data_IF_510853880977
#
_entry.id   IF_510853880977
#
_cell.length_a   1.000
_cell.length_b   1.000
_cell.length_c   1.000
_cell.angle_alpha   90.00
_cell.angle_beta   90.00
_cell.angle_gamma   90.00
#
_symmetry.space_group_name_H-M   'P 1'
#
loop_
_entity.id
_entity.type
_entity.pdbx_description
1 polymer ?
#
# COMPACT_ATOMS: atom_id res chain seq x y z
N UNK A 1 -8.29 16.83 -3.06
CA UNK A 1 -9.29 16.11 -2.91
C UNK A 1 -8.70 14.74 -2.42
N UNK A 2 -8.99 14.21 -1.33
CA UNK A 2 -8.31 13.23 -0.39
C UNK A 2 -9.66 11.77 -0.79
N UNK A 3 -9.43 10.81 -0.99
CA UNK A 3 -10.38 9.38 -1.11
C UNK A 3 -9.45 7.95 -1.12
N UNK A 4 -10.02 7.35 -0.99
CA UNK A 4 -9.66 5.85 -0.64
C UNK A 4 -9.72 4.23 -1.39
N UNK A 5 -9.36 3.71 -1.34
CA UNK A 5 -10.21 2.60 -1.90
C UNK A 5 -10.17 0.71 -0.77
N UNK A 6 -10.38 0.27 -1.28
CA UNK A 6 -11.14 -0.83 -0.09
C UNK A 6 -9.96 -1.62 0.31
N UNK A 7 -9.93 -3.10 1.08
CA UNK A 7 -8.95 -2.98 1.38
C UNK A 7 -7.37 -2.93 1.62
N UNK A 8 -6.38 -3.45 1.27
CA UNK A 8 -5.06 -3.52 1.53
C UNK A 8 -4.48 -2.61 0.11
N UNK A 9 -3.27 -2.11 0.55
CA UNK A 9 -2.61 -1.26 -0.61
C UNK A 9 -2.05 -1.97 -1.75
N UNK A 10 -2.09 -3.95 -1.53
CA UNK A 10 -1.77 -4.51 -2.85
C UNK A 10 -3.28 -4.95 -3.64
N UNK A 11 -4.53 -4.62 -2.97
CA UNK A 11 -5.67 -4.42 -3.67
C UNK A 11 -6.32 -3.55 -4.05
N UNK A 12 -6.58 -2.62 -2.90
CA UNK A 12 -7.32 -1.29 -3.10
C UNK A 12 -6.58 -0.25 -3.85
N UNK A 13 -5.19 -0.12 -3.20
CA UNK A 13 -4.37 0.99 -4.10
C UNK A 13 -4.11 0.29 -5.74
N UNK A 14 -3.45 -0.85 -5.56
CA UNK A 14 -3.25 -1.29 -7.11
C UNK A 14 -4.26 -1.08 -8.27
N UNK A 15 -5.86 -1.24 -7.95
CA UNK A 15 -6.82 -1.04 -8.65
C UNK A 15 -7.47 0.13 -8.64
N UNK A 16 -6.98 1.09 -7.91
CA UNK A 16 -7.42 2.57 -8.09
C UNK A 16 -6.19 3.22 -9.04
N UNK A 17 -4.79 2.99 -8.80
CA UNK A 17 -3.77 3.19 -9.30
C UNK A 17 -3.68 2.63 -11.02
N UNK A 18 -4.13 1.36 -11.35
CA UNK A 18 -3.69 0.95 -12.48
C UNK A 18 -5.15 0.66 -13.19
N UNK A 19 -5.96 0.67 -12.95
CA UNK A 19 -7.58 0.67 -13.27
C UNK A 19 -8.33 1.86 -13.38
N UNK A 20 -8.33 2.56 -12.35
CA UNK A 20 -9.42 3.81 -12.19
C UNK A 20 -8.35 4.82 -12.66
N UNK A 21 -7.19 5.31 -11.79
CA UNK A 21 -6.69 6.39 -12.58
C UNK A 21 -6.00 6.03 -14.25
N UNK A 22 -5.83 4.76 -14.69
CA UNK A 22 -5.53 4.77 -16.10
C UNK A 22 -6.95 5.27 -16.74
N UNK A 23 -8.33 4.55 -16.57
CA UNK A 23 -9.41 4.76 -17.37
C UNK A 23 -9.60 6.34 -17.13
N UNK A 24 -9.32 7.43 -16.04
CA UNK A 24 -10.18 8.33 -15.64
C UNK A 24 -8.66 9.55 -16.10
N UNK A 25 -7.76 9.50 -16.52
CA UNK A 25 -6.49 9.91 -16.78
C UNK A 25 -6.10 10.92 -15.28
N UNK A 26 -6.58 10.27 -14.04
CA UNK A 26 -6.08 10.82 -13.10
C UNK A 26 -4.44 10.60 -12.86
N UNK A 27 -3.57 11.22 -11.91
CA UNK A 27 -2.52 11.66 -11.51
C UNK A 27 -2.91 11.75 -9.73
N UNK A 28 -2.33 11.00 -9.00
CA UNK A 28 -2.17 10.75 -7.80
C UNK A 28 -1.12 12.00 -6.83
N UNK A 29 -1.35 12.75 -6.19
CA UNK A 29 -0.48 13.89 -5.75
C UNK A 29 0.47 12.97 -4.60
N UNK A 30 0.08 12.53 -3.68
CA UNK A 30 0.91 11.96 -2.57
C UNK A 30 -0.66 10.46 -2.20
N UNK A 31 0.33 10.33 -1.17
CA UNK A 31 -0.57 8.77 -0.82
C UNK A 31 -0.35 8.52 0.72
N UNK A 32 -1.52 8.23 1.69
CA UNK A 32 -1.33 8.09 2.88
C UNK A 32 -1.23 6.88 3.15
N UNK A 33 -0.60 5.76 3.79
CA UNK A 33 -0.66 4.56 3.89
C UNK A 33 -1.34 4.17 5.85
N UNK A 34 -2.17 3.86 5.65
CA UNK A 34 -2.96 3.57 7.21
C UNK A 34 -2.64 2.25 7.42
N UNK A 35 -1.58 2.36 9.23
CA UNK A 35 -1.73 1.25 10.18
C UNK A 35 -1.55 1.74 11.43
N UNK A 36 -1.79 0.62 12.46
CA UNK A 36 -1.99 0.60 13.74
C UNK A 36 -0.51 -0.41 13.97
N UNK A 37 -0.10 -0.03 15.49
CA UNK A 37 0.87 -1.31 16.07
C UNK A 37 0.16 -2.04 16.30
N UNK A 38 -1.27 -2.57 16.97
CA UNK A 38 -2.25 -3.72 17.06
C UNK A 38 -1.76 -4.28 15.80
N UNK A 39 -2.34 -4.02 14.30
CA UNK A 39 -2.53 -5.12 13.31
C UNK A 39 -1.24 -5.10 13.27
N UNK A 40 0.11 -4.50 13.35
CA UNK A 40 1.72 -4.95 12.80
C UNK A 40 1.91 -5.86 13.85
N UNK A 41 1.57 -6.42 15.64
CA UNK A 41 1.99 -7.14 16.37
C UNK A 41 0.83 -8.07 15.34
N UNK A 42 -0.34 -7.70 15.09
CA UNK A 42 -0.80 -9.17 14.63
C UNK A 42 -0.22 -10.06 13.33
N UNK A 43 0.38 -9.63 12.65
CA UNK A 43 0.97 -9.86 11.43
C UNK A 43 2.36 -10.44 12.14
N UNK A 44 2.51 -10.22 13.08
CA UNK A 44 3.74 -10.64 13.82
C UNK A 44 3.51 -12.18 14.38
N UNK A 45 2.04 -12.31 14.67
CA UNK A 45 1.60 -13.51 14.86
C UNK A 45 1.06 -13.43 16.15
N UNK A 46 1.19 -12.38 16.85
CA UNK A 46 -0.04 -11.91 18.02
C UNK A 46 -1.19 -12.48 18.30
N UNK A 47 -1.84 -13.48 19.08
CA UNK A 47 -3.58 -13.47 18.69
C UNK A 47 -4.39 -12.02 19.38
N UNK A 48 -5.19 -12.09 18.11
CA UNK A 48 -6.03 -10.93 18.88
C UNK A 48 -6.67 -10.54 19.95
N UNK A 49 -6.28 -11.50 21.09
CA UNK A 49 -6.87 -11.53 22.76
C UNK A 49 -5.92 -10.62 23.11
N UNK A 50 -4.39 -10.97 22.78
CA UNK A 50 -3.20 -9.72 23.78
C UNK A 50 -2.64 -9.19 23.23
N UNK A 51 -3.56 -8.09 21.71
CA UNK A 51 -2.97 -7.26 21.17
C UNK A 51 -2.69 -5.74 22.17
N UNK A 52 -2.99 -5.58 22.79
CA UNK A 52 -3.18 -4.60 23.86
C UNK A 52 -1.40 -4.53 24.69
N UNK A 53 -0.44 -5.82 24.97
CA UNK A 53 0.24 -5.46 25.79
C UNK A 53 1.65 -5.12 24.68
N UNK A 54 2.51 -4.54 24.92
CA UNK A 54 3.89 -4.21 24.61
C UNK A 54 4.66 -5.31 24.26
N UNK A 55 4.58 -5.46 22.79
CA UNK A 55 5.72 -6.47 21.92
C UNK A 55 6.43 -6.21 20.74
N UNK A 56 7.72 -5.68 21.08
CA UNK A 56 8.68 -5.02 20.09
C UNK A 56 8.38 -6.56 19.12
N UNK A 57 8.76 -7.34 19.90
CA UNK A 57 9.54 -8.37 19.10
C UNK A 57 8.86 -9.24 17.94
N UNK A 58 7.24 -9.00 18.08
CA UNK A 58 6.22 -9.29 17.25
C UNK A 58 5.97 -8.06 16.35
N UNK A 59 6.41 -6.97 16.66
CA UNK A 59 6.09 -5.71 15.80
C UNK A 59 7.11 -5.54 14.95
N UNK A 60 8.46 -6.01 15.57
CA UNK A 60 9.40 -5.98 13.99
C UNK A 60 8.95 -7.34 13.14
N UNK A 61 8.28 -8.50 13.66
CA UNK A 61 8.21 -9.76 12.78
C UNK A 61 6.76 -9.12 11.69
N UNK A 62 6.17 -8.46 12.39
CA UNK A 62 4.88 -7.67 11.45
C UNK A 62 4.79 -6.73 10.44
N UNK A 63 6.37 -5.85 10.94
CA UNK A 63 6.40 -5.01 10.01
C UNK A 63 6.73 -4.95 8.65
N UNK A 64 7.04 -6.12 8.15
CA UNK A 64 7.71 -6.61 6.82
C UNK A 64 5.91 -6.17 5.82
N UNK A 65 4.94 -6.61 6.53
CA UNK A 65 3.82 -5.68 5.54
C UNK A 65 3.68 -4.82 5.13
N UNK A 66 3.92 -3.59 6.19
CA UNK A 66 3.73 -2.41 6.41
C UNK A 66 4.56 -1.88 5.21
N UNK A 67 6.23 -2.61 5.45
CA UNK A 67 7.29 -2.10 4.77
C UNK A 67 7.06 -2.09 3.34
N UNK A 68 6.39 -3.73 2.97
CA UNK A 68 5.77 -3.90 1.43
C UNK A 68 4.63 -3.16 0.79
N UNK A 69 3.73 -2.74 1.41
CA UNK A 69 2.93 -1.98 1.20
C UNK A 69 3.49 -0.36 0.93
N UNK A 70 5.04 -0.09 1.46
CA UNK A 70 5.92 1.30 1.51
C UNK A 70 6.28 1.25 -0.01
N UNK A 71 6.80 -0.33 -0.15
CA UNK A 71 8.06 -0.37 -1.19
C UNK A 71 6.83 -0.36 -2.51
N UNK A 72 5.80 -0.83 -2.46
CA UNK A 72 4.76 -0.87 -3.53
C UNK A 72 4.65 0.56 -4.13
N UNK A 73 3.73 1.30 -3.07
CA UNK A 73 4.06 2.82 -3.69
C UNK A 73 4.98 3.44 -3.95
N UNK A 74 5.77 3.60 -3.39
CA UNK A 74 7.17 4.52 -3.91
C UNK A 74 8.34 4.18 -4.32
N UNK A 75 8.55 2.26 -4.69
CA UNK A 75 9.30 1.71 -5.71
C UNK A 75 8.64 1.32 -6.87
N UNK A 76 7.17 1.04 -6.98
CA UNK A 76 6.38 0.40 -7.93
C UNK A 76 5.94 1.41 -8.62
N UNK A 77 4.88 2.62 -7.89
CA UNK A 77 4.40 3.38 -8.20
C UNK A 77 5.06 4.60 -8.04
N UNK A 78 6.29 4.60 -7.54
CA UNK A 78 6.89 5.94 -7.72
C UNK A 78 6.27 7.31 -7.34
N UNK A 79 5.33 7.16 -6.25
CA UNK A 79 4.45 8.29 -5.94
C UNK A 79 4.90 8.33 -3.95
N UNK A 80 5.13 10.00 -4.23
CA UNK A 80 5.28 10.48 -2.69
C UNK A 80 4.19 9.65 -1.73
N UNK A 81 4.76 9.24 0.03
CA UNK A 81 3.90 8.38 0.53
C UNK A 81 4.36 8.74 1.83
N UNK A 82 3.36 8.85 3.09
CA UNK A 82 3.50 9.27 4.22
C UNK A 82 2.62 7.88 4.95
N UNK A 83 3.17 7.08 5.60
CA UNK A 83 2.96 6.24 7.13
C UNK A 83 1.93 7.23 7.84
N UNK A 84 0.49 7.12 8.02
CA UNK A 84 -0.14 7.27 8.80
C UNK A 84 -0.51 6.36 9.89
N UNK A 85 -0.06 6.60 11.51
CA UNK A 85 -0.21 5.59 12.60
C UNK A 85 -1.39 6.10 13.02
N UNK A 86 -2.21 5.15 13.13
CA UNK A 86 -3.84 5.37 13.79
C UNK A 86 -3.49 5.03 15.43
N UNK A 87 -3.72 5.98 16.22
CA UNK A 87 -3.15 5.67 17.80
C UNK A 87 -4.23 5.11 18.71
N UNK A 88 -3.70 4.49 19.50
CA UNK A 88 -4.80 3.88 20.42
C UNK A 88 -4.14 3.81 21.54
N UNK A 89 -4.93 4.12 23.14
CA UNK A 89 -4.21 4.33 24.09
C UNK A 89 -3.26 3.57 24.35
N UNK A 90 -3.51 2.23 24.04
CA UNK A 90 -2.57 0.95 24.59
C UNK A 90 -1.00 1.06 24.05
N UNK A 91 -0.77 1.53 22.51
CA UNK A 91 0.26 1.94 21.91
C UNK A 91 1.60 2.65 22.89
N UNK A 92 3.32 1.78 22.62
CA UNK A 92 3.99 2.47 23.82
C UNK A 92 5.10 3.27 22.64
N UNK A 93 5.47 4.27 23.18
CA UNK A 93 6.32 5.47 22.84
C UNK A 93 7.51 4.31 22.28
N UNK A 94 8.06 3.55 22.82
CA UNK A 94 8.76 2.36 21.98
C UNK A 94 8.30 1.61 20.76
N UNK A 95 6.89 0.91 20.71
CA UNK A 95 6.54 0.91 19.36
C UNK A 95 6.13 1.68 18.42
N UNK A 96 5.98 3.08 18.71
CA UNK A 96 5.82 3.60 17.68
C UNK A 96 7.14 4.57 17.12
N UNK A 97 7.96 4.08 18.29
CA UNK A 97 9.39 4.29 17.59
C UNK A 97 10.34 3.79 16.59
N UNK A 98 9.76 2.39 16.97
CA UNK A 98 10.07 1.47 16.04
C UNK A 98 9.75 1.37 15.01
N UNK A 99 8.07 1.70 14.67
CA UNK A 99 7.48 1.13 13.42
C UNK A 99 7.96 3.16 12.62
N UNK A 100 8.49 4.33 13.31
CA UNK A 100 9.53 5.25 12.39
C UNK A 100 10.06 4.78 12.08
N UNK A 101 11.14 3.90 13.38
CA UNK A 101 12.61 4.08 12.81
C UNK A 101 12.81 3.55 11.30
N UNK A 102 11.70 1.99 11.58
CA UNK A 102 11.85 1.15 10.01
C UNK A 102 11.76 1.78 8.69
N UNK A 103 10.03 2.21 8.61
CA UNK A 103 9.83 3.26 7.55
C UNK A 103 11.14 4.58 7.08
N UNK A 104 11.06 5.26 8.25
CA UNK A 104 12.50 5.93 7.81
C UNK A 104 14.14 5.07 7.29
N UNK A 105 14.31 4.21 7.23
CA UNK A 105 14.75 3.52 6.16
C UNK A 105 14.69 3.63 5.25
N UNK A 106 12.84 3.51 4.75
CA UNK A 106 12.63 3.44 3.17
C UNK A 106 12.47 5.09 2.57
N UNK A 107 12.87 5.92 3.33
CA UNK A 107 12.50 7.49 2.88
C UNK A 107 11.26 7.67 3.05
N UNK A 108 10.40 7.00 4.27
CA UNK A 108 9.04 7.56 4.48
C UNK A 108 8.82 7.75 5.79
N UNK A 109 8.25 8.83 6.19
CA UNK A 109 8.04 9.74 7.25
C UNK A 109 6.36 8.75 8.14
N UNK A 110 6.77 9.01 9.03
CA UNK A 110 5.80 8.49 10.00
C UNK A 110 5.40 9.56 10.78
N UNK A 111 3.89 9.68 10.66
CA UNK A 111 2.61 10.69 11.29
C UNK A 111 1.80 10.06 11.84
N UNK A 112 1.81 10.32 13.60
CA UNK A 112 0.73 10.09 14.11
C UNK A 112 -0.60 10.49 13.96
N UNK A 113 -1.59 9.96 13.76
CA UNK A 113 -2.93 10.04 13.74
C UNK A 113 -4.24 9.59 15.06
N UNK A 114 -4.42 10.85 15.35
CA UNK A 114 -5.60 10.71 16.63
C UNK A 114 -6.86 11.31 15.96
N UNK A 115 -7.03 11.07 14.89
CA UNK A 115 -8.56 12.11 14.26
C UNK A 115 -9.56 11.20 15.01
N UNK A 116 -9.40 9.82 15.67
CA UNK A 116 -10.84 9.48 16.21
C UNK A 116 -11.06 10.36 17.63
N UNK A 117 -9.73 10.62 18.15
CA UNK A 117 -10.44 11.35 19.60
C UNK A 117 -10.06 12.99 19.61
N UNK A 118 -9.60 13.18 18.55
CA UNK A 118 -9.54 14.79 19.00
C UNK A 118 -9.99 15.67 17.50
N UNK A 119 -11.21 14.61 16.35
CA UNK A 119 -11.13 15.28 15.31
C UNK A 119 -9.81 15.87 14.40
N UNK A 120 -10.48 16.68 13.20
CA UNK A 120 -9.25 17.27 12.83
C UNK A 120 -7.94 17.21 13.19
N UNK A 121 -7.99 17.99 14.57
CA UNK A 121 -6.89 18.77 15.09
C UNK A 121 -5.79 17.42 14.65
N UNK A 122 -6.53 16.22 15.65
CA UNK A 122 -5.46 15.01 15.75
C UNK A 122 -5.06 14.39 14.56
N UNK A 123 -5.44 15.07 13.54
CA UNK A 123 -4.94 14.56 11.72
C UNK A 123 -3.82 15.82 10.92
N UNK A 124 -3.48 17.08 11.88
CA UNK A 124 -2.45 17.88 11.08
C UNK A 124 -1.59 17.65 11.00
N UNK A 125 -0.55 16.94 11.58
CA UNK A 125 0.41 16.14 11.14
C UNK A 125 0.93 15.70 10.62
N UNK A 126 -0.26 14.80 9.93
CA UNK A 126 -0.65 13.87 8.82
C UNK A 126 -0.90 14.91 7.30
N UNK A 127 -1.72 16.13 7.94
CA UNK A 127 -2.33 16.65 7.11
C UNK A 127 -0.70 17.71 6.19
N UNK A 128 -0.06 18.07 6.82
CA UNK A 128 1.14 19.20 6.68
C UNK A 128 2.40 17.89 5.91
N UNK A 129 2.31 16.71 6.94
CA UNK A 129 3.37 16.50 5.64
C UNK A 129 2.83 15.58 4.25
N UNK A 130 1.19 15.44 4.03
CA UNK A 130 1.14 14.99 2.49
C UNK A 130 0.79 16.25 1.69
N UNK A 131 0.98 17.82 2.72
CA UNK A 131 1.31 18.92 2.07
C UNK A 131 2.58 18.86 1.79
N UNK A 132 3.50 18.57 2.44
CA UNK A 132 4.99 18.88 2.23
C UNK A 132 5.36 17.88 0.93
N UNK A 133 4.93 16.70 1.26
CA UNK A 133 5.09 15.66 0.16
C UNK A 133 4.38 16.32 -1.68
N UNK A 134 3.44 16.98 -1.23
CA UNK A 134 2.73 17.27 -3.15
C UNK A 134 3.87 18.56 -3.29
N UNK A 135 4.05 19.43 -2.12
CA UNK A 135 5.28 20.60 -2.68
C UNK A 135 6.70 20.44 -3.21
N UNK A 136 7.02 19.41 -2.61
CA UNK A 136 8.40 19.32 -2.82
C UNK A 136 8.26 18.51 -4.20
N UNK A 137 7.38 18.23 -5.22
CA UNK A 137 7.92 17.84 -6.29
C UNK A 137 8.49 16.18 -7.44
N UNK A 138 8.42 15.97 -6.27
CA UNK A 138 9.22 14.66 -6.54
C UNK A 138 7.84 13.55 -7.03
N UNK A 139 7.09 13.87 -7.55
CA UNK A 139 6.16 12.58 -7.93
C UNK A 139 6.53 11.79 -9.74
N UNK A 140 6.71 10.89 -9.76
CA UNK A 140 7.18 10.06 -11.22
C UNK A 140 6.42 9.21 -10.75
N UNK A 141 4.81 9.32 -10.72
CA UNK A 141 4.03 8.39 -10.70
C UNK A 141 3.75 7.44 -11.98
N UNK A 142 3.83 6.17 -12.11
CA UNK A 142 3.64 5.04 -13.18
C UNK A 142 2.70 4.13 -12.81
N UNK A 143 2.38 3.16 -13.36
CA UNK A 143 1.56 2.07 -13.36
C UNK A 143 2.31 0.75 -13.02
N UNK A 144 1.81 -0.46 -12.23
CA UNK A 144 2.40 -1.25 -12.41
C UNK A 144 2.94 -2.69 -13.54
N UNK A 145 2.52 -1.98 -14.40
CA UNK A 145 2.59 -2.69 -15.83
C UNK A 145 1.93 -1.50 -17.60
N UNK A 146 2.22 -2.49 -18.64
CA UNK A 146 2.14 -1.68 -19.42
C UNK A 146 0.76 -2.52 -20.13
N UNK A 147 -0.18 -2.18 -20.65
CA UNK A 147 -1.43 -2.55 -21.14
C UNK A 147 -1.42 -3.38 -22.50
N UNK A 148 0.27 -2.57 -23.04
CA UNK A 148 0.45 -3.56 -24.18
C UNK A 148 0.75 -4.86 -23.75
N UNK A 149 1.15 -5.51 -22.79
CA UNK A 149 2.00 -6.35 -22.19
C UNK A 149 0.53 -7.99 -22.55
N UNK A 150 0.98 -8.58 -22.63
CA UNK A 150 0.16 -10.15 -22.30
C UNK A 150 -0.69 -10.12 -21.57
N UNK A 151 -2.06 -10.36 -21.22
CA UNK A 151 -3.02 -11.13 -20.13
C UNK A 151 -1.87 -11.50 -19.01
N UNK A 152 -1.44 -12.67 -19.01
CA UNK A 152 -0.55 -13.73 -18.50
C UNK A 152 0.30 -12.26 -17.48
N UNK A 153 1.39 -11.69 -18.76
CA UNK A 153 2.89 -10.97 -17.81
C UNK A 153 2.07 -9.95 -17.02
N UNK A 154 0.61 -8.72 -17.80
CA UNK A 154 0.01 -8.72 -16.42
C UNK A 154 -0.10 -8.89 -14.91
N UNK A 155 -1.03 -10.37 -15.01
CA UNK A 155 -0.74 -10.52 -13.92
C UNK A 155 0.28 -11.48 -13.24
N UNK A 156 1.38 -11.43 -13.83
CA UNK A 156 2.48 -11.86 -13.37
C UNK A 156 3.37 -10.96 -12.59
N UNK A 157 3.21 -9.37 -13.51
CA UNK A 157 3.70 -8.47 -13.05
C UNK A 157 3.28 -8.06 -12.12
N UNK A 158 1.38 -7.87 -11.43
CA UNK A 158 1.17 -8.06 -10.38
C UNK A 158 1.34 -8.81 -8.94
N UNK A 159 1.60 -9.82 -9.53
CA UNK A 159 2.05 -11.23 -8.40
C UNK A 159 3.37 -10.63 -8.00
N UNK A 160 4.58 -10.31 -8.58
CA UNK A 160 5.67 -9.91 -8.62
C UNK A 160 6.17 -8.85 -7.98
N UNK A 161 5.42 -8.09 -8.49
CA UNK A 161 6.05 -6.41 -8.33
C UNK A 161 5.33 -6.02 -6.86
N UNK A 162 4.11 -6.66 -6.94
CA UNK A 162 2.39 -5.74 -5.77
C UNK A 162 2.89 -7.34 -4.85
N UNK A 163 2.33 -8.54 -4.79
CA UNK A 163 2.45 -9.39 -3.90
C UNK A 163 3.90 -9.67 -3.37
N UNK A 164 4.72 -9.53 -4.64
CA UNK A 164 6.11 -9.81 -4.04
C UNK A 164 6.45 -12.32 -4.50
N UNK A 165 5.58 -12.51 -5.31
CA UNK A 165 5.63 -13.79 -5.53
C UNK A 165 6.34 -14.57 -6.81
N UNK A 166 6.66 -15.52 -6.47
CA UNK A 166 8.06 -15.80 -7.65
C UNK A 166 7.56 -15.94 -8.90
N UNK A 167 5.84 -16.59 -8.92
CA UNK A 167 5.85 -16.76 -10.55
C UNK A 167 4.36 -16.57 -10.49
N UNK A 168 3.49 -16.63 -11.26
CA UNK A 168 2.28 -16.64 -11.41
C UNK A 168 2.12 -18.25 -12.53
N UNK A 169 1.79 -19.33 -12.01
CA UNK A 169 0.83 -20.03 -12.03
C UNK A 169 -0.95 -20.39 -12.75
N UNK A 170 -1.16 -20.64 -14.30
CA UNK A 170 -2.17 -20.62 -14.82
C UNK A 170 -2.47 -21.93 -14.92
N UNK A 171 -3.71 -22.35 -14.17
CA UNK A 171 -4.28 -23.79 -14.56
C UNK A 171 -4.70 -23.68 -16.27
N UNK A 172 -4.98 -24.64 -17.41
CA UNK A 172 -5.26 -25.46 -18.34
C UNK A 172 -6.76 -24.45 -19.03
N UNK A 173 -7.55 -24.30 -17.97
CA UNK A 173 -9.06 -23.80 -18.31
C UNK A 173 -8.37 -22.20 -18.10
N UNK A 174 -7.63 -21.50 -17.15
CA UNK A 174 -7.46 -19.88 -17.67
C UNK A 174 -6.04 -20.23 -18.64
N UNK A 175 -5.55 -20.63 -19.07
CA UNK A 175 -4.49 -20.71 -20.10
C UNK A 175 -5.59 -20.37 -21.58
N UNK A 176 -6.83 -20.90 -21.64
CA UNK A 176 -7.37 -21.22 -22.49
C UNK A 176 -8.19 -19.63 -22.81
N UNK A 177 -8.99 -19.30 -21.92
CA UNK A 177 -9.85 -18.68 -21.29
C UNK A 177 -8.94 -16.91 -21.69
N UNK A 178 -7.87 -17.12 -20.88
CA UNK A 178 -7.13 -15.86 -21.63
C UNK A 178 -6.67 -15.75 -23.14
N UNK A 179 -6.75 -16.85 -24.19
CA UNK A 179 -6.46 -16.73 -25.45
C UNK A 179 -7.32 -16.43 -26.11
N UNK A 180 -8.51 -16.91 -25.35
CA UNK A 180 -9.81 -16.12 -25.56
C UNK A 180 -10.48 -14.75 -25.83
N UNK A 181 -9.78 -14.03 -24.38
CA UNK A 181 -9.84 -12.48 -24.25
C UNK A 181 -8.64 -12.31 -25.23
N UNK A 182 -7.75 -12.51 -25.62
CA UNK A 182 -6.90 -11.50 -26.44
C UNK A 182 -7.30 -11.83 -27.83
N UNK A 183 -7.48 -12.77 -28.32
CA UNK A 183 -8.30 -13.35 -29.61
C UNK A 183 -9.53 -12.11 -29.70
N UNK A 184 -10.33 -12.09 -28.82
CA UNK A 184 -11.51 -11.15 -28.67
C UNK A 184 -11.04 -9.74 -28.40
N UNK A 185 -9.97 -9.17 -28.68
CA UNK A 185 -9.42 -7.91 -28.78
C UNK A 185 -9.52 -7.13 -27.15
N UNK A 186 -9.71 -8.17 -26.31
CA UNK A 186 -9.39 -7.55 -24.48
C UNK A 186 -7.52 -7.63 -24.27
N UNK A 187 -7.05 -8.50 -25.36
CA UNK A 187 -5.98 -8.02 -24.92
C UNK A 187 -5.26 -6.78 -24.15
N UNK A 188 -5.77 -5.86 -24.67
CA UNK A 188 -5.10 -4.13 -23.93
C UNK A 188 -6.07 -3.92 -22.52
N UNK A 189 -6.86 -4.87 -21.94
CA UNK A 189 -7.51 -4.00 -20.86
C UNK A 189 -6.33 -4.31 -19.46
N UNK A 190 -7.24 -3.22 -18.32
CA UNK A 190 -6.22 -3.72 -17.17
C UNK A 190 -6.57 -4.81 -16.51
N UNK A 191 -5.79 -5.90 -15.36
CA UNK A 191 -6.47 -6.80 -14.69
C UNK A 191 -6.62 -6.15 -13.65
N UNK A 192 -7.85 -6.86 -12.97
CA UNK A 192 -8.40 -6.97 -11.53
C UNK A 192 -8.10 -8.09 -10.93
#
# INVERSE_FOLDING_TARGET
>A
VVTEAGFGADLGAEKFLDIKCRMAGLKPDAVVIVATVRALKYNGGVPKADLNNENLEALEKGLPNLLKHVENITNVYKLPAVVAINAFPTDTAAELKLVEDKCKALGVNVKLSEVWAKGGEGGVEVAKEVVRLIEAGENKFQFAYDTELPIREKIRAIAQKIYGADDALFTAQAEKEIDELEKNGFGKTAIC
#
